data_IF_765959296389
#
_entry.id   IF_765959296389
#
_cell.length_a   1.000
_cell.length_b   1.000
_cell.length_c   1.000
_cell.angle_alpha   90.00
_cell.angle_beta   90.00
_cell.angle_gamma   90.00
#
_symmetry.space_group_name_H-M   'P 1'
#
loop_
_entity.id
_entity.type
_entity.pdbx_description
1 polymer ?
#
# COMPACT_ATOMS: atom_id res chain seq x y z
N UNK A 1 25.51 30.06 -38.77
CA UNK A 1 24.14 29.49 -38.24
C UNK A 1 24.91 28.23 -37.46
N UNK A 2 24.61 27.90 -36.23
CA UNK A 2 24.98 27.36 -35.47
C UNK A 2 23.88 26.24 -34.91
N UNK A 3 23.41 25.14 -35.93
CA UNK A 3 22.43 24.22 -34.69
C UNK A 3 22.68 23.91 -33.92
N UNK A 4 22.00 24.34 -32.76
CA UNK A 4 22.34 23.42 -31.34
C UNK A 4 21.57 22.29 -31.53
N UNK A 5 21.95 21.09 -31.52
CA UNK A 5 21.22 19.89 -31.33
C UNK A 5 20.96 19.97 -29.51
N UNK A 6 19.56 20.72 -29.39
CA UNK A 6 18.83 20.04 -28.27
C UNK A 6 18.71 18.51 -28.11
N UNK A 7 19.34 17.65 -27.79
CA UNK A 7 18.94 16.28 -26.61
C UNK A 7 17.47 17.00 -26.59
N UNK A 8 17.02 15.62 -26.99
CA UNK A 8 15.21 15.67 -25.59
C UNK A 8 15.54 15.38 -24.23
N UNK A 9 15.74 16.18 -23.73
CA UNK A 9 15.05 16.28 -21.91
C UNK A 9 14.18 14.88 -22.05
N UNK A 10 15.06 14.37 -21.32
CA UNK A 10 13.97 12.98 -20.53
C UNK A 10 13.01 13.74 -20.11
N UNK A 11 11.78 13.63 -21.04
CA UNK A 11 10.55 14.04 -20.37
C UNK A 11 9.49 13.74 -19.40
N UNK A 12 10.51 12.36 -18.71
CA UNK A 12 9.84 12.12 -16.89
C UNK A 12 11.00 12.64 -15.71
N UNK A 13 11.26 13.81 -14.76
CA UNK A 13 11.73 14.12 -13.79
C UNK A 13 11.48 12.56 -13.45
N UNK A 14 12.56 11.84 -13.02
CA UNK A 14 12.46 10.48 -12.23
C UNK A 14 11.29 11.12 -10.69
N UNK A 15 11.29 12.04 -10.31
CA UNK A 15 10.35 12.37 -9.29
C UNK A 15 8.90 12.31 -9.70
N UNK A 16 8.65 12.97 -10.98
CA UNK A 16 6.99 12.76 -11.38
C UNK A 16 6.61 11.14 -11.82
N UNK A 17 7.37 10.23 -12.21
CA UNK A 17 7.48 8.78 -11.97
C UNK A 17 6.98 8.04 -10.90
N UNK A 18 7.83 8.73 -10.14
CA UNK A 18 7.67 8.29 -8.18
C UNK A 18 6.18 8.79 -8.05
N UNK A 19 5.55 9.75 -8.24
CA UNK A 19 4.62 10.40 -8.15
C UNK A 19 3.14 10.02 -8.92
N UNK A 20 3.33 9.45 -9.48
CA UNK A 20 2.35 8.82 -10.80
C UNK A 20 2.16 7.29 -10.16
N UNK A 21 2.88 6.25 -10.27
CA UNK A 21 3.09 5.37 -9.38
C UNK A 21 2.54 5.03 -8.22
N UNK A 22 2.98 5.94 -7.32
CA UNK A 22 2.02 5.71 -6.08
C UNK A 22 1.02 6.32 -5.64
N UNK A 23 0.89 7.27 -6.66
CA UNK A 23 -1.19 7.62 -6.88
C UNK A 23 -2.02 6.61 -7.20
N UNK A 24 -1.41 5.62 -8.66
CA UNK A 24 -1.89 4.67 -9.21
C UNK A 24 -2.03 3.53 -8.21
N UNK A 25 -1.04 3.37 -7.01
CA UNK A 25 -1.45 2.14 -5.93
C UNK A 25 -2.11 2.64 -5.25
N UNK A 26 -2.15 3.75 -5.07
CA UNK A 26 -3.29 4.03 -4.14
C UNK A 26 -5.02 4.04 -4.35
N UNK A 27 -5.13 4.82 -5.70
CA UNK A 27 -6.09 4.50 -6.77
C UNK A 27 -6.58 3.06 -6.36
N UNK A 28 -5.41 2.18 -6.52
CA UNK A 28 -5.85 0.66 -6.72
C UNK A 28 -6.32 0.62 -5.26
N UNK A 29 -5.51 0.39 -4.30
CA UNK A 29 -6.25 0.69 -2.76
C UNK A 29 -7.81 0.86 -2.27
N UNK A 30 -7.52 1.79 -2.77
CA UNK A 30 -8.87 2.58 -2.73
C UNK A 30 -10.31 1.49 -2.99
N UNK A 31 -9.68 1.20 -4.32
CA UNK A 31 -10.88 0.17 -4.83
C UNK A 31 -10.63 -0.89 -4.57
N UNK A 32 -9.50 -2.07 -3.84
CA UNK A 32 -9.55 -2.91 -2.92
C UNK A 32 -10.84 -3.63 -2.81
N UNK A 33 -11.51 -2.67 -1.64
CA UNK A 33 -13.60 -3.74 -1.92
C UNK A 33 -13.96 -4.10 -2.98
N UNK A 34 -14.01 -3.56 -4.07
CA UNK A 34 -14.67 -3.49 -5.46
C UNK A 34 -13.99 -4.96 -5.84
N UNK A 35 -12.73 -5.07 -6.16
CA UNK A 35 -11.41 -6.14 -6.55
C UNK A 35 -11.82 -7.30 -5.99
N UNK A 36 -12.04 -6.96 -4.67
CA UNK A 36 -12.33 -8.27 -3.87
C UNK A 36 -14.00 -8.94 -4.41
N UNK A 37 -14.66 -7.83 -4.39
CA UNK A 37 -16.10 -8.35 -4.67
C UNK A 37 -16.11 -9.36 -5.72
N UNK A 38 -15.59 -8.87 -6.87
CA UNK A 38 -15.37 -9.79 -8.23
C UNK A 38 -14.96 -10.78 -8.04
N UNK A 39 -14.28 -11.41 -6.78
CA UNK A 39 -13.48 -12.73 -6.78
C UNK A 39 -15.00 -13.43 -5.88
N UNK A 40 -15.93 -14.01 -6.46
CA UNK A 40 -16.42 -15.13 -6.00
C UNK A 40 -16.36 -16.02 -5.19
N UNK A 41 -15.10 -16.79 -5.08
CA UNK A 41 -14.66 -17.72 -4.31
C UNK A 41 -14.28 -17.42 -2.95
N UNK A 42 -14.66 -17.51 -1.61
CA UNK A 42 -14.27 -16.88 -0.38
C UNK A 42 -12.91 -17.59 -0.32
N UNK A 43 -12.56 -18.67 -0.85
CA UNK A 43 -10.90 -19.10 -0.36
C UNK A 43 -9.99 -18.30 -1.25
N UNK A 44 -10.49 -18.52 -2.46
CA UNK A 44 -9.48 -17.45 -3.06
C UNK A 44 -9.50 -15.50 -3.22
N UNK A 45 -10.54 -15.15 -2.53
CA UNK A 45 -10.42 -14.06 -1.73
C UNK A 45 -9.69 -14.07 -0.52
N UNK A 46 -9.67 -14.59 0.06
CA UNK A 46 -9.15 -15.06 1.56
C UNK A 46 -7.70 -15.14 0.96
N UNK A 47 -7.34 -16.22 0.02
CA UNK A 47 -5.71 -15.93 -0.21
C UNK A 47 -5.29 -14.45 -1.02
N UNK A 48 -6.33 -14.58 -1.57
CA UNK A 48 -5.76 -13.05 -2.41
C UNK A 48 -5.09 -12.00 -1.36
N UNK A 49 -5.93 -11.84 0.11
CA UNK A 49 -6.01 -11.07 1.05
C UNK A 49 -4.66 -11.39 1.60
N UNK A 50 -4.22 -13.00 2.14
CA UNK A 50 -3.23 -13.11 2.81
C UNK A 50 -1.68 -12.48 2.10
N UNK A 51 -1.56 -12.57 0.79
CA UNK A 51 -0.53 -12.01 -0.13
C UNK A 51 -0.17 -10.65 -0.05
N UNK A 52 -1.49 -10.25 0.28
CA UNK A 52 -1.49 -8.72 -0.08
C UNK A 52 -1.32 -7.93 1.46
N UNK A 53 -1.60 -8.78 2.24
CA UNK A 53 -1.11 -8.28 3.93
C UNK A 53 0.49 -7.72 4.47
N UNK A 54 1.14 -8.33 3.75
CA UNK A 54 2.93 -7.82 3.94
C UNK A 54 3.20 -6.56 3.38
N UNK A 55 2.41 -6.03 2.15
CA UNK A 55 2.40 -4.74 1.55
C UNK A 55 1.51 -3.52 1.98
N UNK A 56 0.23 -3.68 2.62
CA UNK A 56 -0.55 -2.78 3.15
C UNK A 56 -0.90 -2.61 4.29
N UNK A 57 -0.81 -3.83 5.03
CA UNK A 57 -0.96 -3.86 6.59
C UNK A 57 0.91 -3.04 7.09
N UNK A 58 0.85 -2.34 7.95
CA UNK A 58 1.98 -1.85 8.79
C UNK A 58 2.73 -3.14 9.24
N UNK A 59 4.02 -3.03 9.19
CA UNK A 59 4.76 -4.08 10.11
C UNK A 59 3.84 -4.37 11.33
N UNK A 60 3.47 -5.80 11.61
CA UNK A 60 3.30 -6.42 12.57
C UNK A 60 4.09 -5.52 13.64
N UNK A 61 4.22 -4.47 14.07
CA UNK A 61 5.16 -4.51 15.62
C UNK A 61 4.75 -5.49 16.70
N UNK A 62 5.80 -6.06 17.11
CA UNK A 62 5.76 -7.10 17.92
C UNK A 62 5.30 -6.08 19.30
N UNK A 63 3.71 -6.29 19.24
CA UNK A 63 2.93 -5.58 20.38
C UNK A 63 3.73 -5.95 22.25
N UNK A 64 4.35 -5.67 22.94
CA UNK A 64 4.60 -6.51 24.19
C UNK A 64 3.27 -6.08 24.89
N UNK A 65 3.41 -7.50 25.72
CA UNK A 65 2.04 -8.23 26.68
C UNK A 65 1.43 -6.71 27.37
N UNK A 66 2.35 -5.61 27.85
CA UNK A 66 1.49 -4.58 28.54
C UNK A 66 0.90 -3.69 27.21
N UNK A 67 1.24 -3.42 26.08
CA UNK A 67 1.08 -2.31 25.11
C UNK A 67 -0.05 -3.46 24.72
N UNK A 68 -0.37 -4.61 24.75
CA UNK A 68 -1.65 -5.39 24.25
C UNK A 68 -2.32 -5.00 25.29
N UNK A 69 -2.29 -5.43 26.29
CA UNK A 69 -2.92 -5.36 27.66
C UNK A 69 -3.53 -3.77 27.80
N UNK A 70 -3.15 -2.95 27.39
CA UNK A 70 -3.50 -1.02 27.73
C UNK A 70 -4.44 -1.36 26.17
N UNK A 71 -4.45 -1.49 24.91
CA UNK A 71 -5.09 -1.62 23.34
C UNK A 71 -6.33 -1.83 24.40
N UNK A 72 -6.37 -3.26 24.56
CA UNK A 72 -7.92 -4.04 24.93
C UNK A 72 -8.50 -3.49 26.34
N UNK A 73 -7.87 -2.28 27.06
CA UNK A 73 -8.36 -1.80 28.06
C UNK A 73 -8.27 -2.49 29.46
N UNK A 74 -7.37 -3.68 29.49
CA UNK A 74 -7.50 -4.47 30.81
C UNK A 74 -6.35 -3.73 31.79
N UNK A 75 -5.79 -2.37 31.41
CA UNK A 75 -4.99 -1.54 32.42
C UNK A 75 -5.22 -1.13 33.64
N UNK A 76 -6.71 -1.59 33.93
CA UNK A 76 -7.43 -0.77 35.05
C UNK A 76 -8.24 -2.28 35.57
N UNK A 77 -7.45 -3.31 35.87
CA UNK A 77 -7.90 -4.59 36.67
C UNK A 77 -6.64 -4.56 37.82
N UNK A 78 -6.45 -3.70 38.56
CA UNK A 78 -5.71 -3.62 39.42
C UNK A 78 -5.76 -2.66 40.65
#
# INVERSE_FOLDING_TARGET
>A
MKIANKKPTSKYMAGDIRHLINQAIQDELLNLPNTLSEIKDPVQRLNFLTKLMPFVCAPIKQVGVITARREIGEDNIY
#
